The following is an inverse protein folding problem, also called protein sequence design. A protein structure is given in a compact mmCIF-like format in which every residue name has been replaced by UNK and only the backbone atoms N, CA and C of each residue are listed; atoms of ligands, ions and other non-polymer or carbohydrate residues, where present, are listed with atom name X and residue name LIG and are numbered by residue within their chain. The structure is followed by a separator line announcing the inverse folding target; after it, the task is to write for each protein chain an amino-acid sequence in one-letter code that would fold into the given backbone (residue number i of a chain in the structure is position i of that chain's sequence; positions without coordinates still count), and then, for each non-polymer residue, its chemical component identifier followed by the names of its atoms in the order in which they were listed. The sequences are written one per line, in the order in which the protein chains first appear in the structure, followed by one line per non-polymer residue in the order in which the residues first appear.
data_IF_571549432850
#
_entry.id   IF_571549432850
#
_cell.length_a   1.000
_cell.length_b   1.000
_cell.length_c   1.000
_cell.angle_alpha   90.00
_cell.angle_beta   90.00
_cell.angle_gamma   90.00
#
_symmetry.space_group_name_H-M   'P 1'
#
loop_
_entity.id
_entity.type
_entity.pdbx_description
1 polymer ?
#
# COMPACT_ATOMS: atom_id res chain seq x y z
N UNK A 1 -23.68 -12.29 -12.06
CA UNK A 1 -23.09 -11.05 -11.42
C UNK A 1 -23.35 -10.92 -9.78
N UNK A 2 -24.54 -10.99 -9.44
CA UNK A 2 -25.14 -10.78 -8.09
C UNK A 2 -24.16 -11.74 -7.27
N UNK A 3 -24.44 -12.84 -7.80
CA UNK A 3 -24.31 -14.15 -6.90
C UNK A 3 -22.90 -14.18 -7.34
N UNK A 4 -22.11 -13.60 -7.56
CA UNK A 4 -20.26 -13.58 -7.57
C UNK A 4 -20.04 -12.15 -6.58
N UNK A 5 -20.35 -11.16 -6.98
CA UNK A 5 -20.54 -10.75 -5.44
C UNK A 5 -20.96 -10.92 -4.29
N UNK A 6 -21.91 -11.51 -4.23
CA UNK A 6 -22.44 -12.04 -2.55
C UNK A 6 -21.30 -13.09 -2.11
N UNK A 7 -20.80 -13.83 -3.25
CA UNK A 7 -19.58 -14.76 -2.85
C UNK A 7 -18.51 -13.69 -2.45
N UNK A 8 -18.01 -13.00 -3.01
CA UNK A 8 -16.54 -12.05 -2.64
C UNK A 8 -17.14 -11.32 -1.20
N UNK A 9 -18.48 -10.87 -1.21
CA UNK A 9 -18.29 -9.99 0.16
C UNK A 9 -18.82 -11.21 1.31
N UNK A 10 -19.15 -12.46 1.52
CA UNK A 10 -19.14 -13.35 2.14
C UNK A 10 -17.77 -13.64 2.84
N UNK A 11 -16.96 -14.16 1.52
CA UNK A 11 -15.42 -13.94 1.84
C UNK A 11 -14.57 -13.22 2.78
N UNK A 12 -15.19 -12.07 2.83
CA UNK A 12 -14.82 -10.60 3.36
C UNK A 12 -15.75 -10.23 4.59
N UNK A 13 -17.46 -10.59 4.43
CA UNK A 13 -17.51 -10.04 5.58
C UNK A 13 -17.41 -10.02 7.18
N UNK A 14 -16.55 -11.28 7.08
CA UNK A 14 -15.84 -11.22 8.37
C UNK A 14 -14.91 -10.32 8.99
N UNK A 15 -13.99 -9.66 7.84
CA UNK A 15 -12.69 -9.14 7.81
C UNK A 15 -13.14 -7.24 7.57
N UNK A 16 -13.72 -6.79 8.23
CA UNK A 16 -13.26 -5.14 8.48
C UNK A 16 -11.97 -4.70 8.71
N UNK A 17 -10.91 -5.50 7.63
CA UNK A 17 -9.51 -5.21 7.92
C UNK A 17 -8.82 -4.80 6.69
N UNK A 18 -8.40 -3.17 7.08
CA UNK A 18 -8.25 -2.78 6.23
C UNK A 18 -8.17 -0.90 6.72
N UNK A 19 -7.66 -0.24 6.22
CA UNK A 19 -7.13 0.97 6.67
C UNK A 19 -9.01 1.85 5.40
N UNK A 20 -8.94 2.72 5.95
CA UNK A 20 -10.32 3.39 5.53
C UNK A 20 -10.53 3.71 3.85
N UNK A 21 -9.70 4.49 3.20
CA UNK A 21 -9.87 4.68 1.87
C UNK A 21 -9.85 3.15 1.26
N UNK A 22 -9.08 1.83 1.90
CA UNK A 22 -9.10 0.63 0.98
C UNK A 22 -10.78 -0.04 1.34
N UNK A 23 -11.28 0.55 2.46
CA UNK A 23 -12.35 -0.26 2.93
C UNK A 23 -13.52 0.53 2.09
N UNK A 24 -13.42 1.59 2.03
CA UNK A 24 -14.72 2.25 1.40
C UNK A 24 -14.71 2.44 -0.37
N UNK A 25 -13.39 2.67 -0.73
CA UNK A 25 -12.98 3.03 -2.42
C UNK A 25 -12.35 1.91 -3.38
N UNK A 26 -11.26 1.67 -2.38
CA UNK A 26 -10.72 -0.01 -3.24
C UNK A 26 -10.77 -0.79 -3.53
N UNK A 27 -11.77 -1.52 -2.30
CA UNK A 27 -12.43 -2.82 -2.50
C UNK A 27 -13.50 -3.09 -3.29
N UNK A 28 -14.40 -1.68 -3.56
CA UNK A 28 -15.60 -1.44 -4.15
C UNK A 28 -15.19 -1.36 -5.77
N UNK A 29 -14.04 -1.42 -6.04
CA UNK A 29 -13.28 -1.77 -7.66
C UNK A 29 -12.92 -2.54 -7.78
N UNK A 30 -12.00 -2.94 -6.56
CA UNK A 30 -11.43 -4.60 -6.46
C UNK A 30 -12.60 -5.46 -6.51
N UNK A 31 -13.70 -5.14 -6.17
CA UNK A 31 -14.65 -6.57 -6.37
C UNK A 31 -15.57 -6.36 -7.86
N UNK A 32 -15.19 -5.58 -9.17
CA UNK A 32 -15.82 -5.27 -10.01
C UNK A 32 -14.67 -5.94 -10.74
N UNK A 33 -13.34 -5.73 -10.87
CA UNK A 33 -11.87 -5.96 -11.20
C UNK A 33 -12.02 -7.81 -11.19
N UNK A 34 -12.33 -8.34 -9.45
CA UNK A 34 -12.13 -9.70 -9.53
C UNK A 34 -13.23 -10.42 -9.86
N UNK A 35 -14.40 -9.24 -9.81
CA UNK A 35 -15.78 -10.14 -10.76
C UNK A 35 -15.69 -10.56 -12.48
N UNK A 36 -14.75 -9.20 -13.28
CA UNK A 36 -14.87 -9.41 -14.35
C UNK A 36 -13.42 -10.63 -14.44
N UNK A 37 -12.12 -11.10 -13.67
CA UNK A 37 -11.11 -11.86 -13.66
C UNK A 37 -11.64 -13.22 -13.70
N UNK A 38 -12.58 -13.20 -13.02
CA UNK A 38 -13.39 -14.27 -12.35
C UNK A 38 -13.34 -15.38 -13.90
N UNK A 39 -14.75 -14.48 -14.48
CA UNK A 39 -15.32 -14.83 -15.43
C UNK A 39 -14.27 -15.01 -16.63
N UNK A 40 -12.90 -14.48 -16.87
CA UNK A 40 -12.15 -14.42 -17.74
C UNK A 40 -11.39 -15.95 -17.41
N UNK A 41 -11.38 -16.15 -16.66
CA UNK A 41 -10.14 -17.11 -15.88
C UNK A 41 -9.15 -16.92 -15.83
N UNK A 42 -8.82 -15.70 -15.53
CA UNK A 42 -7.64 -14.86 -15.26
C UNK A 42 -6.72 -15.24 -13.93
N UNK A 43 -5.46 -15.93 -13.89
CA UNK A 43 -4.88 -16.36 -12.52
C UNK A 43 -4.48 -14.98 -11.77
N UNK A 44 -4.92 -15.47 -10.25
CA UNK A 44 -4.41 -13.99 -9.20
C UNK A 44 -2.86 -13.32 -9.82
N UNK A 45 -2.13 -14.14 -10.08
CA UNK A 45 -0.32 -13.89 -10.18
C UNK A 45 -0.39 -13.10 -11.79
N UNK A 46 -1.38 -12.89 -12.48
CA UNK A 46 -1.26 -11.88 -13.89
C UNK A 46 -1.86 -10.89 -13.37
N UNK A 47 -3.17 -11.19 -12.23
CA UNK A 47 -3.52 -9.32 -12.07
C UNK A 47 -2.77 -8.94 -10.74
N UNK A 48 -1.83 -9.75 -10.14
CA UNK A 48 -0.51 -8.93 -9.32
C UNK A 48 0.56 -8.12 -10.50
N UNK A 49 0.62 -8.52 -11.37
CA UNK A 49 1.91 -8.15 -12.63
C UNK A 49 0.80 -7.27 -13.51
N UNK A 50 -0.83 -7.74 -13.50
CA UNK A 50 -1.10 -5.94 -14.29
C UNK A 50 -1.24 -4.66 -12.92
N UNK A 51 -1.38 -4.96 -12.32
CA UNK A 51 -1.30 -3.82 -10.79
C UNK A 51 0.23 -2.93 -11.01
N UNK A 52 1.47 -4.27 -10.96
CA UNK A 52 2.29 -3.78 -11.30
C UNK A 52 3.01 -2.75 -12.78
N UNK A 53 2.63 -3.46 -14.15
CA UNK A 53 2.38 -2.49 -14.51
C UNK A 53 1.60 -1.05 -14.74
N UNK A 54 0.33 -1.48 -14.32
CA UNK A 54 -0.34 -0.13 -14.12
C UNK A 54 0.37 0.94 -13.64
N UNK A 55 1.26 0.68 -12.06
CA UNK A 55 1.92 1.61 -11.40
C UNK A 55 3.02 2.12 -11.76
N UNK A 56 3.95 1.48 -12.80
CA UNK A 56 4.73 1.60 -13.39
C UNK A 56 4.66 2.45 -14.71
N UNK A 57 3.76 2.40 -15.48
CA UNK A 57 2.75 3.13 -16.26
C UNK A 57 2.76 4.51 -15.89
N UNK A 58 1.72 4.34 -14.54
CA UNK A 58 1.43 6.02 -13.81
C UNK A 58 2.95 6.80 -13.22
N UNK A 59 3.86 6.00 -13.04
CA UNK A 59 5.17 6.54 -12.67
C UNK A 59 5.69 7.20 -14.27
N UNK A 60 5.73 6.03 -15.54
CA UNK A 60 6.35 6.42 -16.85
C UNK A 60 5.85 7.78 -17.27
N UNK A 61 4.46 8.22 -16.68
CA UNK A 61 3.44 9.86 -17.22
C UNK A 61 4.29 10.09 -17.04
N UNK A 62 5.51 10.90 -15.92
CA UNK A 62 6.21 11.70 -15.62
C UNK A 62 7.27 12.14 -16.86
N UNK A 63 7.33 11.17 -17.33
CA UNK A 63 8.39 11.43 -18.39
C UNK A 63 7.78 11.79 -19.76
N UNK A 64 6.76 11.75 -19.69
CA UNK A 64 6.08 12.14 -20.83
C UNK A 64 5.82 13.95 -21.34
N UNK A 65 5.78 14.22 -22.36
CA UNK A 65 5.80 15.51 -22.64
C UNK A 65 4.16 16.05 -22.49
N UNK A 66 3.74 15.61 -21.61
CA UNK A 66 2.02 15.99 -21.27
C UNK A 66 1.86 17.20 -20.40
N UNK A 67 2.47 17.90 -19.90
CA UNK A 67 2.16 19.09 -18.38
C UNK A 67 2.31 18.17 -17.32
N UNK A 68 2.76 19.24 -16.39
CA UNK A 68 2.13 18.60 -15.09
C UNK A 68 0.95 18.32 -14.18
N UNK A 69 0.09 19.20 -15.06
CA UNK A 69 -1.26 18.53 -14.82
C UNK A 69 -2.00 17.62 -15.35
N UNK A 70 -1.94 17.70 -16.27
CA UNK A 70 -2.14 16.11 -17.08
C UNK A 70 -1.70 14.76 -16.51
N UNK A 71 -0.34 15.09 -16.55
CA UNK A 71 0.90 14.27 -16.02
C UNK A 71 0.20 13.45 -14.35
N UNK A 72 -0.04 14.47 -13.63
CA UNK A 72 -0.74 14.23 -11.99
C UNK A 72 -2.12 13.40 -12.36
N UNK A 73 -2.83 13.98 -13.39
CA UNK A 73 -4.57 13.25 -13.47
C UNK A 73 -4.03 11.69 -14.46
N UNK A 74 -3.75 11.49 -15.21
CA UNK A 74 -3.09 10.34 -15.50
C UNK A 74 -2.35 9.24 -14.59
N UNK A 75 -1.27 9.96 -13.76
CA UNK A 75 -0.75 9.30 -12.90
C UNK A 75 -1.49 8.75 -11.71
N UNK A 76 -2.39 9.58 -11.47
CA UNK A 76 -3.71 9.20 -10.22
C UNK A 76 -4.20 8.40 -10.56
N UNK A 77 -4.85 8.08 -12.19
CA UNK A 77 -5.60 7.24 -12.35
C UNK A 77 -5.26 6.10 -12.15
N UNK A 78 -3.44 5.76 -13.06
CA UNK A 78 -3.14 4.70 -13.52
C UNK A 78 -2.76 3.92 -12.00
N UNK A 79 -2.08 4.58 -10.99
CA UNK A 79 -2.13 4.43 -9.09
C UNK A 79 -3.22 3.89 -8.94
N UNK A 80 -4.40 4.55 -8.75
CA UNK A 80 -5.34 4.23 -8.59
C UNK A 80 -6.22 2.50 -9.04
N UNK A 81 -6.13 2.42 -10.01
CA UNK A 81 -6.00 1.48 -10.75
C UNK A 81 -5.44 0.24 -10.48
N UNK A 82 -4.31 0.82 -10.51
CA UNK A 82 -3.09 -0.27 -9.67
C UNK A 82 -3.57 -0.85 -8.33
N UNK A 83 -3.88 -0.05 -7.37
CA UNK A 83 -4.10 -0.29 -5.67
C UNK A 83 -5.53 -0.99 -5.86
N UNK A 84 -6.22 -0.72 -6.97
CA UNK A 84 -7.87 -1.72 -6.82
C UNK A 84 -7.08 -2.93 -7.66
N UNK A 85 -6.23 -3.20 -8.59
CA UNK A 85 -5.82 -4.82 -8.93
C UNK A 85 -5.45 -5.28 -7.86
N UNK A 86 -4.32 -4.84 -7.33
CA UNK A 86 -3.96 -5.45 -6.09
C UNK A 86 -4.69 -5.93 -5.02
N UNK A 87 -5.58 -5.03 -4.98
CA UNK A 87 -6.84 -5.40 -3.71
C UNK A 87 -7.82 -6.48 -4.48
N UNK A 88 -7.38 -6.62 -5.77
CA UNK A 88 -8.51 -7.77 -6.41
C UNK A 88 -7.54 -8.69 -6.73
N UNK A 89 -6.37 -9.09 -6.48
CA UNK A 89 -5.67 -10.38 -6.78
C UNK A 89 -6.12 -11.49 -5.96
N UNK A 90 -5.83 -10.61 -4.26
CA UNK A 90 -6.01 -11.34 -3.05
C UNK A 90 -7.67 -11.93 -2.98
N UNK A 91 -8.75 -11.22 -3.32
CA UNK A 91 -10.09 -11.50 -3.46
C UNK A 91 -10.29 -12.17 -4.48
N UNK A 92 -9.51 -12.59 -5.28
CA UNK A 92 -9.54 -13.91 -6.66
C UNK A 92 -9.23 -14.59 -6.27
N UNK A 93 -8.05 -15.18 -5.46
CA UNK A 93 -7.50 -16.04 -5.25
C UNK A 93 -8.47 -16.74 -4.24
N UNK A 94 -9.07 -15.94 -3.11
CA UNK A 94 -10.22 -16.60 -2.19
C UNK A 94 -11.14 -17.11 -2.90
N UNK A 95 -11.77 -16.15 -3.75
CA UNK A 95 -13.02 -16.21 -4.83
C UNK A 95 -12.72 -17.70 -5.38
N UNK A 96 -11.53 -18.25 -6.02
CA UNK A 96 -11.12 -19.64 -6.68
C UNK A 96 -10.79 -20.71 -5.65
N UNK A 97 -10.94 -20.26 -4.08
CA UNK A 97 -10.70 -21.12 -2.97
C UNK A 97 -9.01 -21.72 -3.21
N UNK A 98 -8.17 -20.74 -3.93
CA UNK A 98 -6.58 -20.86 -3.85
C UNK A 98 -5.85 -20.21 -3.76
N UNK A 99 -5.74 -19.91 -2.37
CA UNK A 99 -4.76 -19.33 -1.93
C UNK A 99 -3.56 -20.25 -1.61
N UNK A 100 -2.42 -19.56 -2.14
CA UNK A 100 -0.96 -20.14 -2.37
C UNK A 100 0.05 -19.14 -1.38
N UNK A 101 1.50 -19.77 -0.55
CA UNK A 101 2.40 -19.11 0.16
C UNK A 101 3.02 -18.61 -0.67
N UNK A 102 3.27 -18.93 -2.10
CA UNK A 102 4.34 -18.23 -2.96
C UNK A 102 3.39 -17.34 -3.57
N UNK A 103 2.30 -17.10 -4.31
CA UNK A 103 1.56 -16.02 -4.23
C UNK A 103 1.51 -15.14 -3.52
N UNK A 104 1.14 -15.29 -2.18
CA UNK A 104 1.61 -13.77 -1.40
C UNK A 104 2.81 -13.42 -1.18
N UNK A 105 3.94 -14.48 -1.29
CA UNK A 105 5.12 -13.79 -1.54
C UNK A 105 5.37 -12.52 -2.48
N UNK A 106 5.13 -13.26 -4.17
CA UNK A 106 4.88 -13.51 -4.72
C UNK A 106 4.16 -11.20 -5.06
N UNK A 107 3.54 -11.27 -4.29
CA UNK A 107 2.57 -10.29 -4.22
C UNK A 107 3.53 -9.28 -3.71
N UNK A 108 4.09 -9.59 -2.16
CA UNK A 108 4.79 -8.59 -1.27
C UNK A 108 5.43 -8.47 -1.51
N UNK A 109 6.48 -8.77 -2.86
CA UNK A 109 7.35 -8.55 -3.50
C UNK A 109 7.25 -7.79 -4.81
N UNK A 110 6.31 -8.04 -5.64
CA UNK A 110 5.74 -6.72 -6.39
C UNK A 110 5.06 -4.84 -5.87
N UNK A 111 4.30 -5.66 -4.82
CA UNK A 111 4.39 -4.33 -4.07
C UNK A 111 5.25 -3.53 -3.90
N UNK A 112 6.35 -3.96 -3.29
CA UNK A 112 8.04 -3.29 -2.85
C UNK A 112 8.66 -2.60 -3.85
N UNK A 113 8.43 -3.53 -4.95
CA UNK A 113 9.29 -2.96 -6.39
C UNK A 113 8.56 -1.47 -7.09
N UNK A 114 7.32 -2.02 -6.75
CA UNK A 114 6.51 -0.90 -7.47
C UNK A 114 6.42 0.30 -6.46
N UNK A 115 6.00 -0.06 -5.17
CA UNK A 115 6.33 1.12 -4.36
C UNK A 115 7.68 1.68 -4.74
N UNK A 116 8.68 1.27 -4.14
CA UNK A 116 10.09 1.70 -4.84
C UNK A 116 10.26 2.32 -5.45
N UNK A 117 10.05 2.01 -7.04
CA UNK A 117 10.23 2.44 -8.40
C UNK A 117 9.04 3.57 -8.71
N UNK A 118 8.17 3.72 -8.21
CA UNK A 118 7.36 4.70 -8.28
C UNK A 118 7.60 6.06 -7.30
N UNK A 119 7.81 5.54 -6.36
CA UNK A 119 8.84 6.69 -5.03
C UNK A 119 9.86 7.14 -6.10
N UNK A 120 10.98 6.41 -6.50
CA UNK A 120 11.92 6.78 -7.34
C UNK A 120 11.98 7.82 -8.46
N UNK A 121 11.08 7.00 -9.22
CA UNK A 121 10.49 8.54 -10.39
C UNK A 121 10.15 9.16 -10.16
N UNK A 122 9.39 9.57 -9.24
CA UNK A 122 9.07 11.03 -8.71
C UNK A 122 9.99 11.69 -8.20
N UNK A 123 11.17 10.83 -7.38
CA UNK A 123 12.60 11.87 -6.46
C UNK A 123 12.94 12.49 -8.03
N UNK A 124 13.36 11.13 -9.07
CA UNK A 124 14.18 11.43 -9.99
C UNK A 124 13.29 12.47 -11.17
N UNK A 125 12.11 12.94 -11.54
CA UNK A 125 11.54 13.75 -11.82
C UNK A 125 11.50 14.75 -11.65
N UNK A 126 11.36 15.71 -10.31
CA UNK A 126 11.97 16.57 -9.34
C UNK A 126 13.40 17.00 -9.24
N UNK A 127 14.40 15.83 -9.30
CA UNK A 127 15.77 16.01 -9.75
C UNK A 127 15.76 17.19 -11.18
N UNK A 128 15.71 16.34 -12.37
CA UNK A 128 14.93 16.80 -13.64
C UNK A 128 14.37 18.55 -14.23
N UNK A 129 13.67 18.74 -12.61
CA UNK A 129 13.39 20.06 -13.30
C UNK A 129 13.76 21.24 -12.31
N UNK A 130 14.85 21.07 -11.57
CA UNK A 130 15.88 21.56 -10.72
C UNK A 130 15.34 22.06 -9.90
N UNK A 131 14.35 21.20 -9.15
CA UNK A 131 13.58 21.48 -7.56
C UNK A 131 14.29 21.34 -6.26
N UNK A 132 15.71 20.58 -6.79
CA UNK A 132 16.80 20.83 -5.44
C UNK A 132 17.94 21.60 -6.09
N UNK A 133 18.44 22.89 -4.49
CA UNK A 133 19.73 23.23 -4.59
C UNK A 133 20.80 22.88 -5.28
N UNK A 134 21.06 21.22 -5.19
CA UNK A 134 22.15 20.48 -5.49
C UNK A 134 22.09 19.29 -5.05
N UNK A 135 23.09 18.14 -5.68
CA UNK A 135 23.23 16.88 -5.52
C UNK A 135 22.84 16.63 -4.17
N UNK A 136 23.72 17.19 -3.25
CA UNK A 136 23.53 17.19 -1.83
C UNK A 136 22.20 16.62 -1.50
N UNK A 137 21.46 17.49 -1.57
CA UNK A 137 19.62 17.73 -0.69
C UNK A 137 18.86 16.77 -1.59
N UNK A 138 19.42 16.59 -2.23
CA UNK A 138 18.68 15.44 -3.49
C UNK A 138 19.06 14.17 -2.83
N UNK A 139 20.00 13.93 -2.85
CA UNK A 139 20.45 12.22 -2.12
C UNK A 139 19.87 12.58 -0.76
N UNK A 140 20.30 13.22 -0.08
CA UNK A 140 19.85 13.39 1.71
C UNK A 140 18.09 12.91 1.63
N UNK A 141 17.48 13.77 0.47
CA UNK A 141 15.94 13.58 0.69
C UNK A 141 15.54 12.23 -0.37
N UNK A 142 16.05 11.82 -1.30
CA UNK A 142 16.51 10.46 -1.60
C UNK A 142 16.23 9.12 -0.69
N UNK A 143 17.13 9.51 -0.52
CA UNK A 143 17.76 8.46 0.90
C UNK A 143 16.07 8.63 2.11
N UNK A 144 16.07 9.50 2.34
CA UNK A 144 15.40 9.68 3.83
C UNK A 144 13.99 9.48 2.87
N UNK A 145 13.02 9.79 2.23
CA UNK A 145 12.37 9.22 1.60
C UNK A 145 11.95 7.54 1.23
N UNK A 146 13.35 7.08 0.68
CA UNK A 146 12.90 5.45 0.42
C UNK A 146 13.00 4.79 2.06
N UNK A 147 14.23 4.91 2.53
CA UNK A 147 14.27 3.92 3.97
C UNK A 147 12.67 4.61 4.88
N UNK A 148 12.06 5.54 4.47
CA UNK A 148 10.93 5.53 5.52
C UNK A 148 9.95 4.61 5.07
N UNK A 149 9.37 4.96 3.69
CA UNK A 149 8.35 4.47 2.98
C UNK A 149 8.97 2.40 3.11
N UNK A 150 9.61 2.08 2.66
CA UNK A 150 10.49 1.08 2.87
C UNK A 150 10.31 0.42 4.22
N UNK A 151 10.87 0.90 5.05
CA UNK A 151 11.26 0.32 6.53
C UNK A 151 9.42 0.14 6.79
N UNK A 152 8.51 1.27 7.18
CA UNK A 152 7.26 1.59 7.20
C UNK A 152 6.31 0.29 6.68
N UNK A 153 6.19 -0.01 5.30
CA UNK A 153 5.54 -0.77 4.84
C UNK A 153 6.17 -2.16 5.23
N UNK A 154 7.90 -2.44 5.66
CA UNK A 154 8.14 -3.60 5.89
C UNK A 154 7.72 -4.12 7.04
N UNK A 155 7.57 -2.74 8.35
CA UNK A 155 7.45 -3.26 9.45
C UNK A 155 5.46 -3.51 9.72
N UNK A 156 4.82 -3.02 9.01
CA UNK A 156 3.31 -3.42 8.98
C UNK A 156 3.13 -4.53 8.53
N UNK A 157 3.65 -5.02 7.60
CA UNK A 157 3.63 -6.49 7.38
C UNK A 157 4.01 -7.47 7.82
N UNK A 158 5.65 -7.32 8.56
CA UNK A 158 5.51 -8.09 9.37
C UNK A 158 4.96 -8.17 10.55
N UNK A 159 4.34 -7.61 11.54
CA UNK A 159 3.33 -7.52 12.20
C UNK A 159 2.02 -8.12 11.74
N UNK A 160 1.91 -8.26 10.59
CA UNK A 160 0.71 -8.99 9.90
C UNK A 160 0.92 -10.33 9.85
N UNK A 161 2.40 -10.85 9.15
CA UNK A 161 2.92 -11.96 9.24
C UNK A 161 3.41 -12.65 10.57
N UNK A 162 3.58 -12.00 11.99
CA UNK A 162 4.59 -12.34 12.80
C UNK A 162 3.45 -12.47 14.00
N UNK A 163 2.56 -11.79 14.31
CA UNK A 163 1.63 -11.45 14.95
C UNK A 163 0.19 -11.26 14.23
N UNK A 164 -0.17 -13.04 13.97
CA UNK A 164 -1.66 -13.31 13.78
C UNK A 164 -2.45 -12.05 14.45
N UNK A 165 -2.95 -11.28 13.90
CA UNK A 165 -4.17 -10.44 14.58
C UNK A 165 -5.22 -11.32 15.10
N UNK A 166 -5.39 -11.61 15.87
CA UNK A 166 -7.01 -11.91 16.67
C UNK A 166 -8.07 -10.72 16.26
N UNK A 167 -8.67 -10.71 15.67
CA UNK A 167 -9.53 -9.99 15.55
C UNK A 167 -10.33 -9.94 16.47
N UNK A 168 -9.68 -8.76 17.74
CA UNK A 168 -11.07 -8.57 18.81
C UNK A 168 -11.78 -7.88 18.80
N UNK A 169 -12.84 -7.96 18.91
CA UNK A 169 -13.80 -6.76 18.63
C UNK A 169 -13.82 -5.58 19.62
N UNK A 170 -12.65 -5.16 19.34
CA UNK A 170 -12.35 -3.92 20.48
C UNK A 170 -13.27 -2.79 19.05
N UNK A 171 -13.74 -1.75 20.04
CA UNK A 171 -14.00 -0.64 19.55
C UNK A 171 -12.69 0.42 19.33
N UNK A 172 -12.27 0.43 18.21
CA UNK A 172 -10.91 0.72 17.57
C UNK A 172 -11.69 2.21 18.09
N UNK A 173 -10.38 3.44 19.38
CA UNK A 173 -10.40 4.88 19.09
C UNK A 173 -10.56 5.19 17.87
N UNK A 174 -11.32 5.73 17.54
CA UNK A 174 -11.75 6.84 16.73
C UNK A 174 -10.53 7.77 16.27
N UNK A 175 -10.04 8.02 17.19
CA UNK A 175 -8.41 8.66 16.78
C UNK A 175 -7.44 7.74 16.27
N UNK A 176 -7.34 6.25 16.47
CA UNK A 176 -6.49 5.41 16.13
C UNK A 176 -6.72 4.90 14.65
N UNK A 177 -7.83 4.93 14.20
CA UNK A 177 -7.68 4.82 12.75
C UNK A 177 -8.04 6.10 12.09
N UNK A 178 -8.11 7.11 12.97
CA UNK A 178 -7.92 8.75 11.81
C UNK A 178 -6.62 8.98 11.88
N UNK A 179 -5.31 8.86 12.61
CA UNK A 179 -4.12 8.62 12.71
C UNK A 179 -3.48 8.00 11.89
N UNK A 180 -3.89 6.35 11.56
CA UNK A 180 -3.68 5.22 10.93
C UNK A 180 -4.20 5.85 9.45
N UNK A 181 -4.81 6.10 9.02
CA UNK A 181 -5.98 6.30 8.13
C UNK A 181 -4.82 7.06 6.72
N UNK A 182 -3.76 7.86 7.21
CA UNK A 182 -2.93 8.59 6.15
C UNK A 182 -2.14 7.79 5.89
N UNK A 183 -1.70 6.41 6.05
CA UNK A 183 -0.86 5.29 6.00
C UNK A 183 -1.46 4.34 4.79
N UNK A 184 -2.37 4.33 4.29
CA UNK A 184 -3.28 3.64 3.63
C UNK A 184 -2.32 4.41 2.00
N UNK A 185 -1.96 3.14 0.88
CA UNK A 185 -1.55 3.41 0.08
C UNK A 185 -2.35 4.09 -0.87
N UNK A 186 -3.55 4.12 -0.67
CA UNK A 186 -4.11 5.14 -1.88
C UNK A 186 -4.29 6.22 -1.47
N UNK A 187 -4.40 6.68 -0.22
CA UNK A 187 -4.04 7.72 0.21
C UNK A 187 -2.63 8.40 -0.26
N UNK A 188 -1.45 7.22 0.45
CA UNK A 188 -0.14 8.08 -0.17
C UNK A 188 0.29 7.92 -1.81
N UNK A 189 -1.18 7.08 -2.74
CA UNK A 189 -0.97 7.94 -4.33
C UNK A 189 -1.68 9.48 -4.69
N UNK A 190 -2.84 9.68 -3.56
CA UNK A 190 -3.05 10.85 -3.72
C UNK A 190 -2.08 11.63 -3.55
N UNK A 191 -1.35 11.76 -2.19
CA UNK A 191 -0.41 12.36 -2.32
C UNK A 191 0.64 12.88 -2.99
N UNK A 192 1.17 11.94 -3.73
CA UNK A 192 2.47 11.74 -4.66
C UNK A 192 1.61 12.58 -5.47
N UNK A 193 0.57 12.64 -6.20
CA UNK A 193 -0.36 13.04 -7.24
C UNK A 193 -0.63 14.59 -6.98
N UNK A 194 -0.53 14.97 -5.86
CA UNK A 194 -0.69 15.95 -5.18
C UNK A 194 0.68 17.05 -4.94
N UNK A 195 1.73 16.18 -5.18
CA UNK A 195 2.88 16.87 -5.23
C UNK A 195 3.21 16.92 -6.76
N UNK A 196 3.31 16.07 -7.49
CA UNK A 196 3.25 16.40 -8.97
C UNK A 196 2.40 17.79 -9.31
N UNK A 197 0.97 17.64 -9.07
CA UNK A 197 0.18 19.00 -9.39
C UNK A 197 0.58 20.02 -8.93
N UNK A 198 1.64 20.52 -7.76
CA UNK A 198 1.94 21.61 -6.91
C UNK A 198 3.43 21.84 -6.96
N UNK A 199 3.95 20.57 -7.99
CA UNK A 199 5.56 21.09 -8.27
C UNK A 199 6.25 20.87 -7.47
N UNK A 200 6.01 20.35 -6.37
CA UNK A 200 7.01 21.01 -4.75
C UNK A 200 6.83 19.17 -4.08
N UNK A 201 7.68 19.21 -3.99
CA UNK A 201 8.19 17.34 -3.11
C UNK A 201 8.18 17.96 -1.46
N UNK A 202 7.94 18.60 -1.06
CA UNK A 202 7.90 19.00 0.52
C UNK A 202 6.88 17.67 1.12
N UNK A 203 5.27 17.71 0.06
CA UNK A 203 4.57 17.16 1.27
C UNK A 203 5.05 15.68 0.79
N UNK A 204 5.52 15.24 -0.04
CA UNK A 204 5.70 14.12 0.07
C UNK A 204 7.11 13.71 1.26
N UNK A 205 7.78 15.12 1.34
CA UNK A 205 9.03 14.30 2.44
C UNK A 205 8.14 14.71 3.89
N UNK A 206 7.14 15.53 3.69
CA UNK A 206 6.72 15.24 5.52
C UNK A 206 5.28 14.13 5.27
N UNK A 207 4.91 13.51 4.41
CA UNK A 207 4.45 12.38 4.82
C UNK A 207 5.41 11.52 5.07
N UNK A 208 6.57 11.09 4.24
CA UNK A 208 7.72 10.18 4.60
C UNK A 208 8.35 10.44 6.10
N UNK A 209 8.18 11.70 6.80
CA UNK A 209 8.83 11.96 7.68
C UNK A 209 7.68 11.27 9.02
N UNK A 210 6.36 11.37 8.62
CA UNK A 210 5.13 11.05 9.54
C UNK A 210 4.93 9.28 9.48
N UNK A 211 5.19 8.65 7.96
CA UNK A 211 5.61 7.54 7.83
C UNK A 211 6.98 6.69 9.10
N UNK A 212 8.13 7.80 9.52
CA UNK A 212 9.06 7.65 9.94
C UNK A 212 8.73 7.45 11.40
N UNK A 213 7.68 8.70 11.64
CA UNK A 213 7.46 9.08 12.90
C UNK A 213 6.59 7.55 13.40
N UNK A 214 5.32 7.30 12.93
CA UNK A 214 4.58 5.96 13.18
C UNK A 214 5.44 4.55 13.13
N UNK A 215 6.81 4.39 12.55
CA UNK A 215 7.60 3.32 12.65
C UNK A 215 8.00 3.63 13.93
N UNK A 216 8.66 4.59 14.03
CA UNK A 216 9.25 4.38 15.62
C UNK A 216 8.35 4.40 16.79
N UNK A 217 6.98 4.57 16.81
CA UNK A 217 5.96 4.22 17.54
C UNK A 217 5.43 2.79 17.64
N UNK A 218 5.67 2.12 16.42
CA UNK A 218 5.26 0.82 16.28
C UNK A 218 6.69 -0.08 16.89
N UNK A 219 8.16 0.20 17.10
CA UNK A 219 9.19 -0.33 17.10
C UNK A 219 9.37 -0.07 18.63
N UNK A 220 8.66 1.32 19.73
CA UNK A 220 8.92 1.58 20.52
C UNK A 220 8.02 0.21 21.80
N UNK A 221 6.47 0.53 20.77
CA UNK A 221 5.59 -0.38 21.59
C UNK A 221 5.97 -2.39 21.43
N UNK A 222 6.67 -2.44 19.93
CA UNK A 222 7.02 -3.80 20.05
C UNK A 222 8.40 -4.57 21.28
N UNK A 223 9.16 -3.53 21.41
CA UNK A 223 10.12 -3.18 22.47
C UNK A 223 9.50 -3.25 24.20
N UNK A 224 8.56 -2.48 24.32
CA UNK A 224 7.81 -2.83 25.46
C UNK A 224 6.67 -3.26 25.81
N UNK A 225 6.69 -4.82 24.92
CA UNK A 225 5.77 -5.34 25.02
C UNK A 225 6.56 -6.47 25.79
N UNK A 226 5.58 -6.73 27.17
CA UNK A 226 7.25 -7.32 28.04
C UNK A 226 6.22 -9.01 27.73
N UNK A 227 7.23 -9.50 27.41
CA UNK A 227 7.59 -10.95 26.76
C UNK A 227 6.48 -11.73 28.15
N UNK A 228 5.39 -12.01 27.51
CA UNK A 228 4.45 -12.67 27.64
C UNK A 228 4.80 -14.46 27.61
N UNK A 229 5.90 -14.67 26.61
CA UNK A 229 6.08 -16.15 27.09
C UNK A 229 7.08 -16.55 27.82
N UNK A 230 7.19 -16.30 29.30
CA UNK A 230 7.92 -16.67 30.11
C UNK A 230 7.03 -17.57 31.14
N UNK A 231 5.86 -17.32 31.36
CA UNK A 231 4.63 -17.69 32.35
C UNK A 231 3.71 -18.91 31.74
N UNK A 232 4.20 -19.30 30.78
CA UNK A 232 3.48 -20.89 30.44
C UNK A 232 4.27 -21.56 30.94
N UNK A 233 5.86 -21.54 30.78
CA UNK A 233 6.76 -23.06 31.43
C UNK A 233 6.68 -22.84 32.69
N UNK A 234 6.10 -21.77 33.80
CA UNK A 234 6.61 -21.75 34.96
C UNK A 234 5.40 -22.78 35.71
N UNK A 235 3.84 -22.68 34.76
CA UNK A 235 2.88 -23.45 35.77
C UNK A 235 2.72 -24.27 35.09
N UNK A 236 4.05 -25.15 34.41
CA UNK A 236 4.08 -26.68 34.09
C UNK A 236 4.47 -27.43 34.77
N UNK A 237 5.29 -27.10 36.11
CA UNK A 237 6.35 -27.75 37.02
C UNK A 237 5.47 -27.81 38.20
#
# INVERSE_FOLDING_TARGET
MQQIFQRIEQGYAGKRAGLLYTRYVSRKFAMLFTALFFKLNISPNIVTVLSAVFALSGAGVLFLPVGSVSSAIIMLIFLQVSYALDSADGQLARLLDKPSPIGAWFDLLMDRITGFLVTAALLYWYWEQDMFSGFPQFYGIFVFVMFANLTFSYATNLKGLVIKAKPGPGKSSLLKELVLAPSDTGIFYLILTLTVLITNYLPVLIYSVYKFLLLLTVIGRTLSAPEQMDRTEQSAS
#
